data_IF_908710299216
#
_entry.id   IF_908710299216
#
_cell.length_a   1.000
_cell.length_b   1.000
_cell.length_c   1.000
_cell.angle_alpha   90.00
_cell.angle_beta   90.00
_cell.angle_gamma   90.00
#
_symmetry.space_group_name_H-M   'P 1'
#
loop_
_entity.id
_entity.type
_entity.pdbx_description
1 polymer ?
#
# COMPACT_ATOMS: atom_id res chain seq x y z
N UNK A 1 0.64 3.00 -15.69
CA UNK A 1 0.49 2.10 -14.38
C UNK A 1 -0.27 2.98 -13.19
N UNK A 2 -0.61 2.23 -12.40
CA UNK A 2 -1.60 2.93 -11.21
C UNK A 2 -0.89 2.16 -9.44
N UNK A 3 -1.60 2.92 -9.01
CA UNK A 3 -1.15 2.92 -7.41
C UNK A 3 -2.07 1.88 -6.61
N UNK A 4 -1.45 1.21 -5.91
CA UNK A 4 -2.32 0.24 -5.34
C UNK A 4 -2.02 0.14 -4.06
N UNK A 5 -2.76 0.07 -3.23
CA UNK A 5 -3.15 0.33 -1.50
C UNK A 5 -3.09 -1.25 -1.43
N UNK A 6 -2.23 -1.62 -0.78
CA UNK A 6 -1.83 -3.20 -0.33
C UNK A 6 -2.24 -3.08 1.37
N UNK A 7 -2.91 -3.53 2.11
CA UNK A 7 -2.91 -4.24 3.46
C UNK A 7 -2.60 -5.47 3.77
N UNK A 8 -1.61 -5.23 4.80
CA UNK A 8 -1.31 -6.45 5.65
C UNK A 8 -1.14 -6.55 6.85
N UNK A 9 -1.61 -7.28 7.69
CA UNK A 9 -1.21 -7.90 9.06
C UNK A 9 -0.74 -8.97 9.66
N UNK A 10 0.02 -8.05 10.29
CA UNK A 10 1.08 -8.90 11.31
C UNK A 10 1.23 -8.84 12.69
N UNK A 11 0.95 -9.82 13.67
CA UNK A 11 1.05 -9.80 15.20
C UNK A 11 -0.12 -8.80 15.36
N UNK A 12 -1.57 -8.78 15.18
CA UNK A 12 -2.69 -7.86 15.19
C UNK A 12 -1.99 -6.50 14.86
N UNK A 13 -1.07 -5.79 14.04
CA UNK A 13 -0.74 -4.90 13.54
C UNK A 13 -0.85 -4.33 11.88
N UNK A 14 -1.31 -3.81 11.99
CA UNK A 14 -1.73 -3.27 10.28
C UNK A 14 -0.67 -2.48 9.46
N UNK A 15 -0.04 -2.79 8.32
CA UNK A 15 0.42 -2.17 7.97
C UNK A 15 -0.16 -1.89 6.12
N UNK A 16 0.29 -0.74 5.86
CA UNK A 16 0.21 -0.58 4.37
C UNK A 16 1.14 -0.29 3.39
N UNK A 17 1.18 -0.78 2.36
CA UNK A 17 2.54 -0.79 1.73
C UNK A 17 1.09 -0.09 -0.26
N UNK A 18 2.11 0.74 -0.54
CA UNK A 18 1.48 1.19 -1.65
C UNK A 18 2.39 1.53 -2.89
N UNK A 19 1.91 0.69 -3.97
CA UNK A 19 3.07 0.10 -4.58
C UNK A 19 2.37 0.50 -6.33
N UNK A 20 2.98 1.24 -7.53
CA UNK A 20 3.36 1.33 -8.83
C UNK A 20 2.95 0.18 -9.08
N UNK A 21 2.04 -0.55 -10.34
CA UNK A 21 1.78 -1.72 -11.09
C UNK A 21 0.35 -1.48 -12.14
N UNK A 22 0.78 -2.56 -12.93
CA UNK A 22 -0.14 -2.55 -13.92
C UNK A 22 -1.09 -3.60 -13.60
N UNK A 23 -0.81 -3.94 -12.32
CA UNK A 23 -2.50 -4.84 -11.90
C UNK A 23 -2.63 -5.00 -9.97
N UNK A 24 -3.05 -5.59 -9.42
CA UNK A 24 -2.98 -5.99 -8.18
C UNK A 24 -1.94 -7.32 -8.03
N UNK A 25 -1.68 -8.33 -8.84
CA UNK A 25 -1.00 -9.00 -8.57
C UNK A 25 0.59 -8.55 -8.90
N UNK A 26 0.39 -8.03 -10.00
CA UNK A 26 2.24 -7.13 -9.92
C UNK A 26 2.24 -6.64 -8.47
N UNK A 27 1.14 -5.21 -8.08
CA UNK A 27 2.07 -5.07 -7.33
C UNK A 27 2.07 -5.78 -5.63
N UNK A 28 1.18 -6.64 -5.40
CA UNK A 28 1.43 -7.82 -4.71
C UNK A 28 3.23 -8.11 -4.92
N UNK A 29 3.57 -8.96 -6.00
CA UNK A 29 4.87 -9.22 -6.45
C UNK A 29 5.90 -8.04 -5.86
N UNK A 30 5.98 -7.10 -6.30
CA UNK A 30 6.81 -5.94 -5.65
C UNK A 30 6.88 -6.17 -4.91
N UNK A 31 5.84 -5.58 -3.82
CA UNK A 31 5.90 -5.77 -2.71
C UNK A 31 6.34 -6.63 -1.98
N UNK A 32 6.59 -8.06 -2.63
CA UNK A 32 7.29 -9.52 -2.04
C UNK A 32 8.53 -9.22 -2.06
N UNK A 33 8.81 -8.48 -3.70
CA UNK A 33 10.13 -8.68 -3.79
C UNK A 33 11.07 -7.50 -2.97
N UNK A 34 9.97 -6.75 -2.60
CA UNK A 34 10.96 -5.34 -1.75
C UNK A 34 11.06 -5.89 -0.45
N UNK A 35 10.64 -6.66 0.26
CA UNK A 35 10.08 -7.47 2.17
C UNK A 35 9.48 -6.89 2.44
N UNK A 36 8.18 -6.45 1.64
CA UNK A 36 7.07 -5.73 1.92
C UNK A 36 6.11 -6.20 2.41
N UNK A 37 5.93 -7.46 2.29
CA UNK A 37 4.67 -8.51 2.45
C UNK A 37 4.57 -9.17 3.60
N UNK A 38 5.30 -8.81 3.94
CA UNK A 38 5.24 -9.23 6.10
C UNK A 38 3.60 -9.58 6.77
N UNK A 39 3.43 -10.95 7.09
CA UNK A 39 2.62 -11.09 7.85
C UNK A 39 0.98 -11.49 6.66
N UNK A 40 0.23 -11.37 6.87
CA UNK A 40 -0.93 -11.81 5.69
C UNK A 40 -1.60 -10.58 5.15
N UNK A 41 -1.50 -10.86 4.11
CA UNK A 41 -2.31 -9.93 2.70
C UNK A 41 -3.96 -9.96 3.01
N UNK A 42 -4.29 -8.82 3.35
CA UNK A 42 -5.98 -8.93 4.03
C UNK A 42 -6.95 -8.42 2.80
N UNK A 43 -6.09 -7.11 2.29
CA UNK A 43 -7.18 -6.54 1.22
C UNK A 43 -6.31 -5.96 -0.57
N UNK A 44 -6.34 -5.35 -0.92
CA UNK A 44 -5.57 -4.66 -2.21
C UNK A 44 -6.87 -4.39 -2.77
N UNK A 45 -6.45 -2.95 -3.01
CA UNK A 45 -7.32 -2.62 -4.72
C UNK A 45 -6.54 -1.12 -5.20
N UNK A 46 -7.04 -0.57 -6.24
CA UNK A 46 -6.13 0.01 -7.04
C UNK A 46 -6.67 1.50 -6.37
N UNK A 47 -5.63 2.50 -6.30
CA UNK A 47 -6.17 4.08 -5.99
C UNK A 47 -6.82 4.77 -7.02
N UNK A 48 -7.58 5.44 -6.89
CA UNK A 48 -8.15 6.80 -7.71
C UNK A 48 -6.97 7.63 -8.55
N UNK A 49 -6.51 7.70 -9.56
CA UNK A 49 -5.59 8.46 -10.53
C UNK A 49 -5.73 9.57 -9.97
N UNK A 50 -6.59 10.55 -9.52
CA UNK A 50 -6.67 11.83 -8.92
C UNK A 50 -6.05 11.50 -7.66
N UNK A 51 -5.78 10.78 -7.18
CA UNK A 51 -5.24 10.73 -5.43
C UNK A 51 -3.54 11.07 -6.14
N UNK A 52 -3.54 12.52 -5.18
CA UNK A 52 -1.58 12.52 -5.36
C UNK A 52 -0.55 11.81 -4.34
N UNK A 53 -0.24 11.20 -4.26
CA UNK A 53 0.86 10.50 -3.25
C UNK A 53 1.98 10.35 -3.22
N UNK A 54 2.46 11.43 -2.66
CA UNK A 54 3.95 11.66 -1.82
C UNK A 54 5.15 10.20 -2.62
N UNK A 55 6.15 10.39 -3.15
CA UNK A 55 6.92 9.63 -3.53
C UNK A 55 7.28 9.25 -2.29
N UNK A 56 7.76 9.40 -1.13
CA UNK A 56 8.36 9.24 -0.04
C UNK A 56 7.38 8.26 0.33
N UNK A 57 5.93 8.36 0.04
CA UNK A 57 5.08 6.92 0.67
C UNK A 57 4.89 6.04 0.20
N UNK A 58 5.74 6.16 -1.52
CA UNK A 58 5.45 4.72 -2.26
C UNK A 58 6.82 4.01 -1.99
N UNK A 59 6.22 2.21 -1.72
CA UNK A 59 7.66 1.41 -2.20
C UNK A 59 7.94 1.08 -0.37
N UNK A 60 7.40 1.64 0.45
CA UNK A 60 7.64 1.31 1.82
C UNK A 60 6.18 0.99 2.62
N UNK A 61 6.93 0.56 3.98
CA UNK A 61 5.65 0.09 4.89
C UNK A 61 5.25 1.32 5.29
N UNK A 62 4.20 1.83 5.19
CA UNK A 62 3.56 2.39 6.14
C UNK A 62 2.33 1.76 7.66
N UNK A 63 2.86 2.69 8.12
CA UNK A 63 2.32 2.35 9.46
C UNK A 63 0.31 2.74 9.63
N UNK A 64 -0.22 1.92 10.40
CA UNK A 64 -1.77 2.48 10.23
C UNK A 64 -2.01 3.81 10.79
N UNK A 65 -1.34 4.32 11.38
CA UNK A 65 -1.68 6.14 11.31
C UNK A 65 -1.01 6.97 10.25
N UNK A 66 0.18 6.72 9.59
CA UNK A 66 0.34 7.00 8.61
C UNK A 66 -0.23 6.86 7.43
N UNK A 67 -1.26 5.84 7.14
CA UNK A 67 -2.01 5.51 6.29
C UNK A 67 -3.11 6.19 7.01
N UNK A 68 -3.81 6.10 7.88
CA UNK A 68 -4.96 6.87 8.19
C UNK A 68 -5.03 8.12 8.05
N UNK A 69 -3.73 8.85 8.21
CA UNK A 69 -3.38 10.52 7.87
C UNK A 69 -3.60 10.33 6.81
N UNK A 70 -2.97 9.55 5.37
CA UNK A 70 -3.12 9.94 3.96
C UNK A 70 -4.49 9.87 3.48
N UNK A 71 -5.26 8.88 3.98
CA UNK A 71 -6.82 8.45 4.14
C UNK A 71 -7.44 9.83 4.07
N UNK A 72 -6.84 10.45 5.29
CA UNK A 72 -7.58 12.07 6.03
C UNK A 72 -7.51 12.66 4.56
N UNK A 73 -6.79 13.05 4.00
CA UNK A 73 -6.45 14.05 3.00
C UNK A 73 -7.18 14.12 2.07
N UNK A 74 -7.78 12.63 1.21
CA UNK A 74 -7.91 12.40 0.13
C UNK A 74 -10.00 12.14 0.30
N UNK A 75 -10.15 11.96 1.37
CA UNK A 75 -11.72 11.81 1.84
C UNK A 75 -11.90 13.49 2.26
#
# INVERSE_FOLDING_TARGET
MSLYWLVYRHNNQISVVIEPAASLVHARLRASLAGLDEGEFTEGHELPGKWKVAKEMVGRRLSQEEAKRLLARFE
#
